data_IF_662888615626
#
_entry.id   IF_662888615626
#
_cell.length_a   1.000
_cell.length_b   1.000
_cell.length_c   1.000
_cell.angle_alpha   90.00
_cell.angle_beta   90.00
_cell.angle_gamma   90.00
#
_symmetry.space_group_name_H-M   'P 1'
#
loop_
_entity.id
_entity.type
_entity.pdbx_description
1 polymer ?
#
# COMPACT_ATOMS: atom_id res chain seq x y z
N UNK A 1 28.37 17.29 -20.63
CA UNK A 1 26.58 18.26 -20.56
C UNK A 1 26.68 17.99 -19.47
N UNK A 2 26.40 19.02 -18.19
CA UNK A 2 26.10 18.87 -17.23
C UNK A 2 24.15 19.27 -17.49
N UNK A 3 23.70 18.36 -17.42
CA UNK A 3 22.08 18.77 -17.70
C UNK A 3 22.21 19.81 -16.13
N UNK A 4 21.25 20.81 -16.60
CA UNK A 4 20.79 22.17 -15.73
C UNK A 4 19.72 21.05 -14.36
N UNK A 5 20.52 21.49 -13.06
CA UNK A 5 19.77 20.97 -12.37
C UNK A 5 18.31 21.16 -12.06
N UNK A 6 17.28 20.81 -11.88
CA UNK A 6 15.76 21.04 -11.90
C UNK A 6 15.52 22.34 -10.49
N UNK A 7 14.88 22.91 -10.88
CA UNK A 7 14.50 23.70 -9.93
C UNK A 7 13.09 23.04 -9.16
N UNK A 8 12.95 23.71 -7.95
CA UNK A 8 12.16 22.59 -7.06
C UNK A 8 10.91 22.63 -7.40
N UNK A 9 10.24 23.69 -8.48
CA UNK A 9 8.73 23.51 -8.47
C UNK A 9 8.48 22.80 -9.58
N UNK A 10 10.10 22.31 -10.23
CA UNK A 10 10.24 21.57 -11.24
C UNK A 10 10.03 20.27 -10.84
N UNK A 11 10.83 20.00 -9.64
CA UNK A 11 11.00 18.57 -8.71
C UNK A 11 9.84 17.81 -8.46
N UNK A 12 8.58 18.64 -7.88
CA UNK A 12 7.50 18.67 -7.19
C UNK A 12 6.69 18.88 -8.67
N UNK A 13 6.74 18.94 -9.86
CA UNK A 13 5.81 19.16 -11.02
C UNK A 13 6.03 17.63 -11.13
N UNK A 14 6.96 17.00 -11.48
CA UNK A 14 7.52 15.81 -11.95
C UNK A 14 7.09 14.48 -10.58
N UNK A 15 7.17 14.64 -9.68
CA UNK A 15 6.68 13.66 -8.70
C UNK A 15 5.38 13.40 -8.38
N UNK A 16 4.62 14.64 -8.60
CA UNK A 16 3.20 14.76 -9.14
C UNK A 16 2.78 13.80 -10.02
N UNK A 17 3.73 14.22 -11.45
CA UNK A 17 2.92 13.62 -12.46
C UNK A 17 3.46 11.96 -12.08
N UNK A 18 4.78 11.63 -11.46
CA UNK A 18 5.09 9.93 -11.35
C UNK A 18 4.13 9.48 -10.55
N UNK A 19 3.40 10.19 -9.92
CA UNK A 19 2.07 9.52 -8.31
C UNK A 19 1.03 9.56 -9.18
N UNK A 20 0.75 10.51 -10.24
CA UNK A 20 -0.23 9.90 -11.16
C UNK A 20 -0.40 8.80 -12.45
N UNK A 21 1.14 8.39 -12.18
CA UNK A 21 1.04 7.44 -13.26
C UNK A 21 1.49 6.30 -12.53
N UNK A 22 1.53 6.07 -11.12
CA UNK A 22 2.19 4.82 -10.38
C UNK A 22 1.14 5.27 -9.27
N UNK A 23 -0.23 5.38 -9.01
CA UNK A 23 -0.79 5.30 -7.89
C UNK A 23 -0.44 4.53 -6.62
N UNK A 24 -0.32 3.16 -6.90
CA UNK A 24 -0.22 2.00 -6.29
C UNK A 24 1.35 2.28 -5.66
N UNK A 25 2.19 2.11 -6.59
CA UNK A 25 3.96 2.19 -6.12
C UNK A 25 4.22 3.47 -4.97
N UNK A 26 3.29 5.06 -5.73
CA UNK A 26 3.50 6.10 -4.68
C UNK A 26 3.06 6.04 -3.47
N UNK A 27 2.17 5.35 -2.92
CA UNK A 27 1.77 4.62 -1.69
C UNK A 27 2.83 4.64 -0.60
N UNK A 28 2.95 5.99 0.15
CA UNK A 28 4.25 5.77 1.34
C UNK A 28 3.05 4.71 2.57
N UNK A 29 3.87 3.87 3.14
CA UNK A 29 3.23 3.52 4.70
C UNK A 29 3.45 4.29 5.34
N UNK A 30 2.94 4.78 6.68
CA UNK A 30 2.43 5.28 7.97
C UNK A 30 3.04 4.05 8.94
N UNK A 31 3.99 4.38 10.20
CA UNK A 31 3.88 3.52 10.89
C UNK A 31 2.77 3.47 12.07
N UNK A 32 2.73 2.12 12.41
CA UNK A 32 1.39 1.78 13.31
C UNK A 32 0.98 2.68 14.61
N UNK A 33 2.65 3.47 15.46
CA UNK A 33 2.42 4.97 16.21
C UNK A 33 1.99 6.37 14.99
N UNK A 34 1.67 6.01 13.79
CA UNK A 34 1.10 7.03 13.07
C UNK A 34 -0.59 6.87 12.84
N UNK A 35 -0.97 5.70 13.08
CA UNK A 35 -1.87 5.25 12.80
C UNK A 35 -3.32 5.55 13.73
N UNK A 36 -4.56 6.16 13.54
CA UNK A 36 -5.57 6.18 14.51
C UNK A 36 -6.21 5.02 15.03
N UNK A 37 -6.52 5.32 16.51
CA UNK A 37 -6.90 4.00 16.90
C UNK A 37 -8.14 3.07 16.23
N UNK A 38 -8.78 3.72 15.67
CA UNK A 38 -9.93 3.26 14.87
C UNK A 38 -9.37 2.15 13.61
N UNK A 39 -7.93 2.95 13.15
CA UNK A 39 -7.11 1.93 12.12
C UNK A 39 -7.28 0.45 12.58
N UNK A 40 -6.09 0.64 13.93
CA UNK A 40 -5.58 -0.74 14.81
C UNK A 40 -7.09 -1.68 14.81
N UNK A 41 -7.76 -0.99 15.38
CA UNK A 41 -8.92 -2.34 15.26
C UNK A 41 -9.60 -2.49 14.00
N UNK A 42 -9.84 -1.67 13.18
CA UNK A 42 -10.46 -2.30 11.41
C UNK A 42 -9.04 -3.45 10.75
N UNK A 43 -7.99 -2.86 11.30
CA UNK A 43 -6.70 -3.43 11.06
C UNK A 43 -6.44 -5.20 11.17
N UNK A 44 -7.04 -4.87 12.64
CA UNK A 44 -6.74 -6.71 13.30
C UNK A 44 -7.91 -7.21 12.87
N UNK A 45 -9.34 -6.83 12.70
CA UNK A 45 -10.57 -7.43 11.95
C UNK A 45 -10.06 -8.27 10.67
N UNK A 46 -10.01 -6.31 9.56
CA UNK A 46 -9.43 -7.19 8.11
C UNK A 46 -8.80 -8.43 8.37
N UNK A 47 -7.92 -8.49 8.99
CA UNK A 47 -6.72 -9.81 8.53
C UNK A 47 -6.98 -10.85 9.19
N UNK A 48 -7.74 -10.83 10.30
CA UNK A 48 -8.95 -12.33 10.56
C UNK A 48 -9.67 -12.67 10.16
N UNK A 49 -10.06 -11.84 8.96
CA UNK A 49 -11.40 -12.54 8.26
C UNK A 49 -10.51 -12.82 6.85
N UNK A 50 -9.26 -12.13 6.59
CA UNK A 50 -8.10 -12.42 5.57
C UNK A 50 -7.82 -14.04 5.87
N UNK A 51 -7.50 -13.97 7.15
CA UNK A 51 -7.01 -15.48 7.48
C UNK A 51 -8.03 -17.05 7.37
N UNK A 52 -9.53 -15.97 7.82
CA UNK A 52 -10.57 -17.31 8.00
C UNK A 52 -10.53 -17.66 6.30
N UNK A 53 -10.49 -16.69 5.47
CA UNK A 53 -11.06 -16.90 3.80
C UNK A 53 -9.42 -17.90 3.31
N UNK A 54 -8.49 -17.46 3.87
CA UNK A 54 -7.29 -18.17 3.01
C UNK A 54 -7.26 -19.66 3.75
N UNK A 55 -7.79 -19.98 5.40
CA UNK A 55 -7.94 -20.96 6.14
C UNK A 55 -8.89 -21.88 5.59
N UNK A 56 -10.01 -21.41 4.71
CA UNK A 56 -11.25 -21.89 3.93
C UNK A 56 -10.73 -22.43 2.23
N UNK A 57 -10.04 -21.13 1.63
CA UNK A 57 -9.71 -21.60 0.38
C UNK A 57 -8.44 -22.63 0.80
N UNK A 58 -7.60 -22.96 1.11
CA UNK A 58 -6.30 -24.15 1.20
C UNK A 58 -7.28 -25.10 1.61
N UNK A 59 -8.22 -25.40 2.39
CA UNK A 59 -8.97 -26.57 2.68
C UNK A 59 -9.56 -27.26 1.58
N UNK A 60 -10.38 -26.15 0.83
CA UNK A 60 -11.10 -26.45 -0.19
C UNK A 60 -10.43 -27.30 -1.42
N UNK A 61 -8.66 -26.20 -1.70
CA UNK A 61 -8.06 -26.86 -2.54
C UNK A 61 -7.29 -28.52 -1.67
N UNK A 62 -7.37 -28.19 -1.02
CA UNK A 62 -6.80 -29.81 0.18
C UNK A 62 -7.73 -30.72 -0.31
N UNK A 63 -8.98 -30.87 0.11
CA UNK A 63 -10.24 -31.55 -0.36
C UNK A 63 -10.62 -31.98 -1.63
N UNK A 64 -9.92 -31.02 -2.90
CA UNK A 64 -10.25 -31.17 -4.21
C UNK A 64 -9.43 -32.38 -5.01
N UNK A 65 -8.48 -33.08 -4.41
CA UNK A 65 -7.63 -33.51 -4.78
C UNK A 65 -8.17 -35.18 -4.54
#
# INVERSE_FOLDING_TARGET
MIKPKRSAEQQVADELERRALHPLSSRQTISDSQAEPEFHANHKRLRAERLAREAVEIGLKAKGK
#
